data_IF_159323276797
#
_entry.id   IF_159323276797
#
_cell.length_a   1.000
_cell.length_b   1.000
_cell.length_c   1.000
_cell.angle_alpha   90.00
_cell.angle_beta   90.00
_cell.angle_gamma   90.00
#
_symmetry.space_group_name_H-M   'P 1'
#
loop_
_entity.id
_entity.type
_entity.pdbx_description
1 polymer ?
#
# COMPACT_ATOMS: atom_id res chain seq x y z
N UNK A 1 -3.49 -4.44 15.53
CA UNK A 1 -2.46 -4.35 14.80
C UNK A 1 -1.56 -3.75 16.73
N UNK A 2 -1.26 -4.92 17.23
CA UNK A 2 -0.52 -4.97 18.42
C UNK A 2 0.38 -6.62 18.36
N UNK A 3 -0.03 -7.48 17.59
CA UNK A 3 0.65 -8.47 17.74
C UNK A 3 1.86 -8.70 16.36
N UNK A 4 2.95 -9.61 16.75
CA UNK A 4 3.78 -10.19 15.69
C UNK A 4 2.68 -11.00 14.34
N UNK A 5 3.91 -11.29 13.76
CA UNK A 5 3.41 -12.54 12.63
C UNK A 5 2.73 -14.01 12.97
N UNK A 6 3.77 -14.64 14.16
CA UNK A 6 3.40 -15.85 14.74
C UNK A 6 2.18 -15.35 16.09
N UNK A 7 1.40 -14.17 15.91
CA UNK A 7 0.65 -13.76 17.21
C UNK A 7 0.78 -13.21 18.71
N UNK A 8 2.06 -13.36 18.62
CA UNK A 8 2.19 -12.62 19.86
C UNK A 8 2.26 -11.12 19.97
N UNK A 9 1.91 -10.58 21.02
CA UNK A 9 1.80 -9.14 21.37
C UNK A 9 2.98 -8.33 21.22
N UNK A 10 3.26 -7.79 20.23
CA UNK A 10 4.11 -6.84 19.93
C UNK A 10 3.47 -5.36 19.70
N UNK A 11 4.07 -4.32 20.20
CA UNK A 11 3.98 -2.96 20.02
C UNK A 11 4.30 -2.33 18.52
N UNK A 12 5.08 -3.22 18.10
CA UNK A 12 5.75 -2.72 16.61
C UNK A 12 4.72 -3.72 15.43
N UNK A 13 4.04 -4.20 15.98
CA UNK A 13 3.06 -4.93 15.45
C UNK A 13 3.76 -5.75 13.91
N UNK A 14 3.39 -6.37 13.01
CA UNK A 14 3.74 -6.85 11.59
C UNK A 14 3.29 -6.08 10.08
N UNK A 15 4.15 -6.61 9.16
CA UNK A 15 2.90 -6.23 8.05
C UNK A 15 1.80 -7.24 7.41
N UNK A 16 0.62 -7.05 7.46
CA UNK A 16 -0.45 -7.33 7.23
C UNK A 16 -1.28 -7.17 6.07
N UNK A 17 -1.45 -7.97 5.48
CA UNK A 17 -2.53 -8.37 3.97
C UNK A 17 -4.07 -7.80 4.39
N UNK A 18 -4.56 -7.58 4.12
CA UNK A 18 -6.40 -6.95 4.14
C UNK A 18 -7.27 -8.28 4.59
N UNK A 19 -7.64 -8.69 5.59
CA UNK A 19 -8.06 -9.84 5.39
C UNK A 19 -9.46 -10.50 4.23
N UNK A 20 -9.17 -9.49 3.52
CA UNK A 20 -10.56 -9.39 2.61
C UNK A 20 -9.46 -9.75 1.12
N UNK A 21 -8.36 -9.56 1.09
CA UNK A 21 -7.94 -10.48 0.18
C UNK A 21 -7.56 -11.59 0.11
N UNK A 22 -7.87 -12.82 -0.66
CA UNK A 22 -7.22 -13.90 -0.86
C UNK A 22 -6.02 -14.13 -0.87
N UNK A 23 -5.11 -13.70 -1.64
CA UNK A 23 -4.02 -13.81 -1.97
C UNK A 23 -3.11 -12.16 -2.12
N UNK A 24 -1.91 -12.24 -2.03
CA UNK A 24 -1.36 -11.42 -2.97
C UNK A 24 -0.87 -11.37 -4.61
N UNK A 25 -1.61 -12.41 -5.05
CA UNK A 25 -2.02 -12.20 -6.52
C UNK A 25 -3.79 -11.95 -6.99
N UNK A 26 -4.51 -11.31 -5.73
CA UNK A 26 -5.65 -10.40 -6.48
C UNK A 26 -5.23 -8.72 -7.35
N UNK A 27 -6.62 -9.26 -8.39
CA UNK A 27 -6.37 -7.88 -8.90
C UNK A 27 -5.97 -6.24 -8.22
N UNK A 28 -5.73 -6.34 -7.06
CA UNK A 28 -5.96 -5.06 -5.95
C UNK A 28 -5.87 -5.56 -4.39
N UNK A 29 -4.27 -5.56 -4.16
CA UNK A 29 -4.12 -5.91 -2.71
C UNK A 29 -3.77 -4.90 -1.75
N UNK A 30 -4.37 -5.07 -0.32
CA UNK A 30 -4.19 -3.73 0.24
C UNK A 30 -3.02 -4.27 1.45
N UNK A 31 -1.85 -3.69 1.86
CA UNK A 31 -1.00 -3.91 2.62
C UNK A 31 -0.82 -3.22 3.66
N UNK A 32 -1.00 -3.39 4.97
CA UNK A 32 -0.98 -2.56 6.20
C UNK A 32 0.39 -2.62 6.99
N UNK A 33 0.74 -1.64 7.15
CA UNK A 33 1.96 -1.68 8.20
C UNK A 33 2.26 -0.24 9.22
N UNK A 34 3.20 -0.67 10.38
CA UNK A 34 2.95 0.23 11.33
C UNK A 34 4.22 0.96 11.00
N UNK A 35 3.69 2.60 11.58
CA UNK A 35 4.69 3.53 11.45
C UNK A 35 5.37 3.57 13.07
N UNK A 36 6.42 2.66 12.78
CA UNK A 36 7.22 2.92 14.14
C UNK A 36 7.98 3.89 14.03
N UNK A 37 8.29 4.51 15.02
CA UNK A 37 9.41 5.96 15.20
C UNK A 37 10.56 5.27 15.75
N UNK A 38 11.18 4.22 15.37
CA UNK A 38 12.61 3.37 15.48
C UNK A 38 13.05 3.24 14.39
N UNK A 39 12.34 3.53 13.14
CA UNK A 39 12.75 3.27 12.00
C UNK A 39 12.78 2.13 10.93
N UNK A 40 12.00 1.02 11.96
CA UNK A 40 11.26 -0.40 11.49
C UNK A 40 10.01 -0.63 10.80
N UNK A 41 9.50 -1.53 9.89
CA UNK A 41 8.54 -1.50 9.10
C UNK A 41 8.46 -0.57 8.03
N UNK A 42 7.38 -0.10 7.93
CA UNK A 42 7.00 1.06 6.65
C UNK A 42 7.51 2.39 7.86
N UNK A 43 8.22 2.25 8.56
CA UNK A 43 9.07 4.01 8.72
C UNK A 43 9.74 4.72 7.68
N UNK A 44 10.46 3.68 7.20
CA UNK A 44 11.59 4.20 5.84
C UNK A 44 10.47 5.05 4.74
N UNK A 45 9.42 4.40 4.49
CA UNK A 45 8.17 4.98 3.85
C UNK A 45 7.97 6.24 3.79
N UNK A 46 8.07 6.62 5.08
CA UNK A 46 7.37 7.68 6.19
C UNK A 46 8.57 8.90 5.75
N UNK A 47 9.42 8.06 6.48
CA UNK A 47 10.49 9.82 6.46
C UNK A 47 10.70 9.82 4.62
N UNK A 48 10.93 8.67 4.10
CA UNK A 48 11.26 9.08 2.52
C UNK A 48 10.58 8.93 1.04
N UNK A 49 8.99 9.30 2.01
CA UNK A 49 7.59 9.13 1.25
C UNK A 49 7.83 9.84 -0.65
N UNK A 50 8.95 11.11 -0.53
CA UNK A 50 8.58 11.59 -2.08
C UNK A 50 9.91 10.60 -2.95
N UNK A 51 10.89 10.05 -1.94
CA UNK A 51 11.69 8.88 -3.13
C UNK A 51 11.38 7.79 -2.77
N UNK A 52 10.11 7.75 -2.36
CA UNK A 52 9.51 6.15 -2.62
C UNK A 52 9.09 6.16 -3.96
N UNK A 53 8.52 6.72 -4.64
CA UNK A 53 8.09 6.94 -6.26
C UNK A 53 9.56 6.07 -7.08
N UNK A 54 8.97 5.09 -7.84
CA UNK A 54 9.41 4.22 -8.77
C UNK A 54 10.68 3.41 -8.06
N UNK A 55 10.65 3.59 -6.89
CA UNK A 55 11.17 2.00 -6.05
C UNK A 55 10.57 0.99 -6.26
N UNK A 56 11.21 -0.02 -6.66
CA UNK A 56 11.39 -1.71 -6.34
C UNK A 56 10.63 -2.23 -5.12
N UNK A 57 9.68 -2.90 -5.28
CA UNK A 57 9.17 -4.07 -3.72
C UNK A 57 9.60 -5.01 -4.62
N UNK A 58 9.82 -6.04 -3.49
CA UNK A 58 9.61 -7.58 -3.67
C UNK A 58 8.93 -7.97 -2.96
N UNK A 59 7.83 -8.81 -3.28
CA UNK A 59 6.77 -9.49 -2.48
C UNK A 59 7.56 -11.09 -2.62
N UNK A 60 6.69 -11.96 -1.63
CA UNK A 60 7.03 -13.33 -1.82
C UNK A 60 5.81 -14.17 -1.15
N UNK A 61 5.41 -14.68 -1.97
CA UNK A 61 3.75 -15.23 -1.98
C UNK A 61 4.08 -16.65 -1.49
N UNK A 62 2.73 -17.13 -1.33
CA UNK A 62 2.87 -18.60 -0.94
C UNK A 62 3.49 -19.34 -2.20
N UNK A 63 3.97 -21.36 -2.21
CA UNK A 63 4.82 -21.90 -2.59
C UNK A 63 5.45 -21.36 -3.48
N UNK A 64 6.90 -20.27 -2.92
CA UNK A 64 7.78 -19.52 -3.28
C UNK A 64 7.82 -18.76 -4.41
N UNK A 65 6.55 -18.22 -5.17
CA UNK A 65 6.19 -17.20 -5.69
C UNK A 65 6.66 -15.49 -5.13
N UNK A 66 7.07 -15.41 -6.27
CA UNK A 66 8.03 -13.97 -6.09
C UNK A 66 7.40 -13.28 -7.32
N UNK A 67 7.10 -11.45 -7.26
CA UNK A 67 7.31 -10.63 -7.61
C UNK A 67 7.72 -9.63 -7.72
N UNK A 68 7.85 -8.73 -8.21
CA UNK A 68 8.47 -7.30 -8.25
C UNK A 68 7.32 -6.55 -9.06
N UNK A 69 6.80 -5.37 -7.81
CA UNK A 69 6.40 -4.29 -8.11
C UNK A 69 6.86 -2.93 -8.35
N UNK A 70 6.64 -1.48 -8.58
CA UNK A 70 7.15 -0.34 -9.19
C UNK A 70 6.28 0.53 -8.65
N UNK A 71 6.67 1.96 -7.41
CA UNK A 71 5.89 2.32 -6.92
C UNK A 71 5.67 3.33 -8.20
N UNK A 72 4.58 4.16 -8.76
CA UNK A 72 3.69 4.56 -9.43
C UNK A 72 2.95 6.22 -8.65
N UNK A 73 2.90 6.23 -7.61
CA UNK A 73 1.91 7.06 -6.90
C UNK A 73 2.09 7.16 -5.57
N UNK A 74 2.71 8.32 -4.87
CA UNK A 74 2.55 8.32 -3.16
C UNK A 74 1.73 9.80 -3.47
N UNK A 75 0.28 9.00 -1.75
CA UNK A 75 -0.31 10.17 -1.92
C UNK A 75 -0.62 10.30 -0.18
N UNK A 76 -1.32 11.24 0.69
CA UNK A 76 -1.54 11.11 1.76
C UNK A 76 -3.20 11.40 1.30
N UNK A 77 -3.69 10.74 2.62
CA UNK A 77 -5.44 10.09 2.20
C UNK A 77 -5.97 10.52 3.42
N UNK A 78 -7.63 10.85 3.55
CA UNK A 78 -8.14 11.09 4.96
C UNK A 78 -7.85 9.08 5.96
N UNK A 79 -7.54 9.03 6.87
CA UNK A 79 -7.49 7.80 7.56
C UNK A 79 -8.92 7.44 7.75
N UNK A 80 -9.85 7.85 7.41
CA UNK A 80 -11.54 6.93 7.51
C UNK A 80 -11.57 6.73 6.13
N UNK A 81 -10.80 7.02 5.02
CA UNK A 81 -10.99 6.72 3.51
C UNK A 81 -11.40 5.16 3.45
N UNK A 82 -12.73 4.63 3.40
CA UNK A 82 -12.49 3.23 3.41
C UNK A 82 -12.39 2.87 1.82
N UNK A 83 -11.03 1.91 1.73
CA UNK A 83 -10.93 1.04 0.93
C UNK A 83 -10.98 -0.41 1.05
N UNK A 84 -11.91 -1.18 -0.26
CA UNK A 84 -12.79 -2.26 0.04
C UNK A 84 -12.18 -2.89 -1.18
N UNK A 85 -10.73 -3.83 -0.91
CA UNK A 85 -10.12 -4.13 -2.21
C UNK A 85 -11.11 -4.85 -3.18
N UNK A 86 -12.08 -5.75 -2.67
CA UNK A 86 -13.09 -6.55 -3.72
C UNK A 86 -13.56 -5.74 -4.70
N UNK A 87 -13.96 -4.47 -4.12
CA UNK A 87 -14.61 -3.46 -5.22
C UNK A 87 -13.62 -3.17 -6.67
N UNK A 88 -12.54 -3.27 -6.39
CA UNK A 88 -11.28 -3.28 -7.60
C UNK A 88 -11.04 -4.04 -8.54
N UNK A 89 -12.06 -5.37 -8.29
CA UNK A 89 -11.67 -6.49 -8.65
C UNK A 89 -11.51 -5.97 -10.44
N UNK A 90 -12.86 -4.95 -10.86
CA UNK A 90 -13.13 -4.45 -12.25
C UNK A 90 -11.72 -3.40 -12.40
N UNK A 91 -11.38 -3.58 -13.48
CA UNK A 91 -10.78 -2.39 -14.40
C UNK A 91 -10.82 -0.71 -14.22
N UNK A 92 -12.15 -0.53 -14.44
CA UNK A 92 -12.56 1.11 -14.53
C UNK A 92 -12.35 1.27 -12.97
N UNK A 93 -12.94 0.47 -11.94
CA UNK A 93 -13.15 0.94 -10.38
C UNK A 93 -11.36 1.00 -10.37
N UNK A 94 -10.83 0.51 -11.09
CA UNK A 94 -9.29 0.58 -10.40
C UNK A 94 -8.55 1.97 -10.53
N UNK A 95 -9.14 2.44 -12.47
CA UNK A 95 -8.81 3.35 -13.13
C UNK A 95 -9.42 4.60 -11.87
N UNK A 96 -10.60 4.11 -11.80
CA UNK A 96 -11.08 5.75 -10.51
C UNK A 96 -10.62 5.86 -9.70
N UNK A 97 -10.20 4.82 -8.91
CA UNK A 97 -9.57 5.19 -7.91
C UNK A 97 -8.39 5.86 -7.77
N UNK A 98 -7.30 5.06 -9.21
CA UNK A 98 -5.99 6.13 -9.25
C UNK A 98 -6.48 7.21 -9.44
N UNK A 99 -7.25 7.86 -10.37
CA UNK A 99 -7.40 8.98 -11.01
C UNK A 99 -8.07 9.88 -9.80
N UNK A 100 -8.76 9.31 -8.52
CA UNK A 100 -8.91 10.13 -7.67
C UNK A 100 -7.60 10.67 -6.59
N UNK A 101 -6.86 9.67 -6.65
CA UNK A 101 -5.91 9.60 -5.68
C UNK A 101 -4.65 10.36 -6.58
N UNK A 102 -5.11 11.08 -7.92
CA UNK A 102 -3.63 12.00 -8.33
C UNK A 102 -3.74 13.48 -7.85
N UNK A 103 -4.71 13.96 -7.64
CA UNK A 103 -5.23 15.34 -6.92
C UNK A 103 -4.39 15.20 -5.33
N UNK A 104 -4.05 13.89 -4.43
CA UNK A 104 -3.82 13.69 -3.08
C UNK A 104 -1.93 13.68 -3.27
N UNK A 105 -1.81 13.33 -4.55
CA UNK A 105 -0.76 12.85 -4.36
C UNK A 105 0.48 13.45 -4.15
N UNK A 106 1.49 13.26 -3.52
CA UNK A 106 2.63 14.22 -3.00
C UNK A 106 4.02 14.10 -4.14
N UNK A 107 3.56 12.60 -5.09
CA UNK A 107 4.81 12.51 -6.36
C UNK A 107 3.47 11.81 -6.90
N UNK A 108 3.73 11.82 -8.39
CA UNK A 108 2.99 11.27 -9.43
C UNK A 108 4.09 10.40 -10.51
N UNK A 109 4.73 9.40 -11.06
CA UNK A 109 4.66 8.87 -12.25
C UNK A 109 4.33 9.70 -13.20
N UNK A 110 3.00 10.15 -13.29
CA UNK A 110 1.96 10.30 -14.39
C UNK A 110 1.57 9.12 -15.08
N UNK A 111 1.82 7.95 -14.62
CA UNK A 111 1.62 6.45 -15.20
C UNK A 111 0.31 6.49 -15.52
N UNK A 112 -0.45 5.69 -16.91
CA UNK A 112 -1.35 5.33 -17.52
C UNK A 112 -2.01 3.94 -17.10
N UNK A 113 -2.48 3.52 -16.60
CA UNK A 113 -3.03 2.48 -15.57
C UNK A 113 -3.48 1.22 -16.59
N UNK A 114 -3.03 0.14 -17.15
CA UNK A 114 -3.16 -0.67 -18.18
C UNK A 114 -4.54 -1.93 -17.56
N UNK A 115 -5.30 -2.62 -18.14
CA UNK A 115 -6.19 -3.31 -17.66
C UNK A 115 -5.61 -4.60 -17.13
N UNK A 116 -4.93 -5.27 -17.54
CA UNK A 116 -3.81 -6.23 -16.80
C UNK A 116 -2.92 -5.67 -15.34
N UNK A 117 -2.84 -4.53 -15.33
CA UNK A 117 -2.40 -4.31 -14.19
C UNK A 117 -2.57 -4.78 -13.25
N UNK A 118 -1.93 -4.91 -11.67
CA UNK A 118 -2.23 -5.68 -10.70
C UNK A 118 -1.84 -4.34 -9.44
N UNK A 119 -2.76 -3.52 -8.41
CA UNK A 119 -2.42 -2.68 -7.83
C UNK A 119 -1.69 -3.45 -6.33
N UNK A 120 -0.85 -3.26 -5.79
CA UNK A 120 -0.64 -3.03 -4.65
C UNK A 120 -0.36 -1.68 -3.81
N UNK A 121 -1.47 -1.50 -2.58
CA UNK A 121 -1.14 -0.41 -1.96
C UNK A 121 -0.74 -0.83 -1.12
N UNK A 122 0.47 0.17 -0.18
CA UNK A 122 0.81 -0.27 0.97
C UNK A 122 0.29 1.13 1.81
N UNK A 123 -0.48 0.96 3.09
CA UNK A 123 -0.70 1.79 3.63
C UNK A 123 -0.39 1.98 5.03
N UNK A 124 0.11 2.90 5.33
CA UNK A 124 1.00 3.06 6.76
C UNK A 124 0.11 4.52 8.01
N UNK A 125 0.54 4.64 8.50
CA UNK A 125 -0.14 6.09 9.31
C UNK A 125 0.52 6.78 9.01
N UNK A 126 0.38 8.19 9.05
CA UNK A 126 1.29 9.22 8.76
C UNK A 126 0.99 10.52 9.98
N UNK A 127 1.93 11.08 10.70
CA UNK A 127 1.83 12.17 11.57
C UNK A 127 1.43 13.39 11.13
N UNK A 128 1.31 13.53 9.44
CA UNK A 128 0.97 14.75 9.08
C UNK A 128 -0.08 15.86 9.23
N UNK A 129 -1.06 15.04 9.46
CA UNK A 129 -2.78 15.58 10.48
C UNK A 129 -3.05 14.10 10.87
N UNK A 130 -3.34 14.83 12.00
CA UNK A 130 -4.38 13.74 13.05
C UNK A 130 -5.59 13.26 11.73
N UNK A 131 -5.19 11.71 12.13
CA UNK A 131 -5.87 10.80 11.04
C UNK A 131 -5.85 10.48 10.15
N UNK A 132 -4.92 10.47 9.19
CA UNK A 132 -4.08 10.69 7.58
C UNK A 132 -3.42 9.57 7.66
N UNK A 133 -3.21 8.86 6.39
CA UNK A 133 -2.85 7.41 5.96
C UNK A 133 -1.93 7.79 4.52
N UNK A 134 -0.56 7.47 4.90
CA UNK A 134 0.15 7.83 4.08
C UNK A 134 0.32 6.19 2.77
N UNK A 135 -0.11 6.75 1.44
CA UNK A 135 -0.67 5.18 0.46
C UNK A 135 0.54 5.23 -0.68
N UNK A 136 0.76 4.03 -0.67
CA UNK A 136 1.74 3.94 -1.80
C UNK A 136 1.23 3.05 -2.88
N UNK A 137 0.76 3.29 -3.94
CA UNK A 137 0.32 2.66 -4.81
C UNK A 137 1.59 2.14 -5.63
N UNK A 138 1.80 0.78 -6.03
CA UNK A 138 2.44 0.10 -6.80
C UNK A 138 2.06 -0.53 -7.82
N UNK A 139 2.69 -0.72 -8.99
CA UNK A 139 2.17 -1.74 -10.18
C UNK A 139 2.78 -3.17 -10.72
N UNK A 140 2.48 -3.95 -11.20
CA UNK A 140 3.13 -5.20 -11.75
C UNK A 140 1.83 -5.85 -12.82
#
# INVERSE_FOLDING_TARGET
MTHAADGTANLLGAIFLDYRNESLEDPFVLVYGHDTDNGTMFGPLRTNKAEQLGAEFTFFGAANTKFKTKAVLVAIIPGETLIKPKDYADFNKREQFYAWLQPQAIKTANYALQPEDKLVCLITCTYERQNARLLIVTVY
#
